data_IF_190245954237
#
_entry.id   IF_190245954237
#
_cell.length_a   1.000
_cell.length_b   1.000
_cell.length_c   1.000
_cell.angle_alpha   90.00
_cell.angle_beta   90.00
_cell.angle_gamma   90.00
#
_symmetry.space_group_name_H-M   'P 1'
#
loop_
_entity.id
_entity.type
_entity.pdbx_description
1 polymer ?
#
# COMPACT_ATOMS: atom_id res chain seq x y z
N UNK A 1 27.85 -23.18 -8.33
CA UNK A 1 26.18 -23.90 -7.65
C UNK A 1 25.54 -23.18 -6.35
N UNK A 2 26.33 -23.92 -5.23
CA UNK A 2 25.71 -22.82 -3.82
C UNK A 2 26.31 -21.27 -3.53
N UNK A 3 27.68 -21.79 -3.96
CA UNK A 3 28.19 -19.45 -4.30
C UNK A 3 27.12 -18.83 -4.68
N UNK A 4 26.88 -19.12 -6.24
CA UNK A 4 25.75 -18.49 -7.02
C UNK A 4 24.55 -18.11 -6.25
N UNK A 5 24.32 -19.21 -5.68
CA UNK A 5 23.02 -19.10 -5.23
C UNK A 5 22.64 -18.01 -3.97
N UNK A 6 23.78 -18.22 -3.63
CA UNK A 6 24.10 -17.09 -2.26
C UNK A 6 24.52 -15.64 -2.90
N UNK A 7 24.97 -15.56 -3.41
CA UNK A 7 25.39 -14.30 -4.07
C UNK A 7 24.10 -13.71 -4.66
N UNK A 8 22.91 -14.50 -5.17
CA UNK A 8 22.17 -13.64 -6.04
C UNK A 8 21.04 -13.03 -4.42
N UNK A 9 21.07 -14.45 -4.13
CA UNK A 9 20.41 -13.80 -2.40
C UNK A 9 20.07 -13.01 -1.66
N UNK A 10 21.88 -12.56 -1.86
CA UNK A 10 22.61 -11.41 -1.32
C UNK A 10 22.10 -10.34 -2.12
N UNK A 11 22.51 -10.14 -3.33
CA UNK A 11 21.81 -9.23 -4.23
C UNK A 11 20.46 -8.79 -4.32
N UNK A 12 19.57 -9.74 -4.04
CA UNK A 12 18.41 -8.95 -4.21
C UNK A 12 17.94 -8.89 -2.78
N UNK A 13 18.61 -8.86 -1.46
CA UNK A 13 18.44 -8.23 -0.21
C UNK A 13 19.25 -6.64 -0.22
N UNK A 14 20.77 -6.39 -0.99
CA UNK A 14 20.77 -5.44 -1.69
C UNK A 14 19.97 -4.41 -1.93
N UNK A 15 19.60 -5.19 -3.25
CA UNK A 15 18.92 -4.74 -4.24
C UNK A 15 17.14 -3.84 -3.49
N UNK A 16 16.44 -4.80 -2.26
CA UNK A 16 15.32 -4.13 -1.61
C UNK A 16 15.81 -3.05 -0.51
N UNK A 17 17.04 -3.15 0.40
CA UNK A 17 17.53 -2.32 0.86
C UNK A 17 17.82 -0.88 -0.04
N UNK A 18 18.35 -1.04 -1.12
CA UNK A 18 18.11 -0.05 -1.49
C UNK A 18 17.34 1.03 -2.31
N UNK A 19 16.15 0.00 -2.50
CA UNK A 19 14.83 0.10 -3.03
C UNK A 19 13.91 1.02 -1.76
N UNK A 20 14.05 1.15 0.12
CA UNK A 20 13.81 0.96 0.36
C UNK A 20 14.46 2.76 1.27
N UNK A 21 15.53 2.68 1.06
CA UNK A 21 16.21 4.10 1.36
C UNK A 21 15.92 4.82 -0.11
N UNK A 22 16.03 4.36 -1.27
CA UNK A 22 15.69 5.58 -2.15
C UNK A 22 13.95 6.28 -2.19
N UNK A 23 13.38 5.38 -1.68
CA UNK A 23 11.62 5.41 -1.10
C UNK A 23 11.52 6.64 -0.29
N UNK A 24 12.36 6.05 0.77
CA UNK A 24 12.51 6.91 2.18
C UNK A 24 12.71 8.18 1.85
N UNK A 25 13.76 8.37 0.93
CA UNK A 25 15.06 9.61 0.78
C UNK A 25 14.01 10.29 0.23
N UNK A 26 13.01 9.54 -0.84
CA UNK A 26 12.65 10.47 -2.24
C UNK A 26 11.30 11.28 -1.06
N UNK A 27 10.61 10.53 -0.50
CA UNK A 27 9.71 11.03 0.17
C UNK A 27 9.97 12.08 1.42
N UNK A 28 11.10 11.78 2.25
CA UNK A 28 11.58 13.18 3.25
C UNK A 28 11.88 14.63 2.03
N UNK A 29 12.39 14.57 0.87
CA UNK A 29 13.28 15.25 0.07
C UNK A 29 12.40 16.02 -0.36
N UNK A 30 10.85 15.42 -1.02
CA UNK A 30 9.76 16.19 -1.61
C UNK A 30 8.92 16.81 -0.16
N UNK A 31 9.08 15.75 1.38
CA UNK A 31 8.06 16.58 2.24
C UNK A 31 9.05 18.07 2.74
N UNK A 32 10.51 18.19 2.42
CA UNK A 32 11.13 19.03 2.57
C UNK A 32 10.76 20.38 1.97
N UNK A 33 10.98 19.73 0.44
CA UNK A 33 10.55 20.91 -1.15
C UNK A 33 9.37 21.34 -1.15
N UNK A 34 8.26 20.32 -1.10
CA UNK A 34 7.01 20.85 -1.26
C UNK A 34 6.29 20.88 0.09
N UNK A 35 5.33 21.91 -0.69
CA UNK A 35 4.22 22.11 1.01
C UNK A 35 3.51 20.97 1.14
N UNK A 36 2.50 20.47 2.02
CA UNK A 36 1.82 19.61 2.72
C UNK A 36 0.75 19.81 2.02
N UNK A 37 0.16 18.86 1.28
CA UNK A 37 -1.07 19.09 0.75
C UNK A 37 -2.49 19.20 1.65
N UNK A 38 -2.83 19.42 1.78
CA UNK A 38 -4.74 19.54 2.58
C UNK A 38 -5.33 18.13 1.91
N UNK A 39 -5.93 17.39 3.25
CA UNK A 39 -6.55 16.15 3.20
C UNK A 39 -7.65 16.16 2.18
N UNK A 40 -7.30 16.31 0.71
CA UNK A 40 -8.05 16.62 -0.27
C UNK A 40 -7.88 15.84 -1.45
N UNK A 41 -8.19 15.09 -2.03
CA UNK A 41 -8.45 14.09 -3.56
C UNK A 41 -7.41 15.83 -4.42
N UNK A 42 -7.43 16.60 -4.61
CA UNK A 42 -6.98 17.47 -5.48
C UNK A 42 -5.87 18.16 -4.90
N UNK A 43 -5.39 18.49 -4.13
CA UNK A 43 -4.68 18.65 -3.24
C UNK A 43 -3.66 18.00 -3.40
N UNK A 44 -3.98 16.59 -3.06
CA UNK A 44 -2.88 14.98 -2.96
C UNK A 44 -2.73 15.04 -4.25
N UNK A 45 -3.75 14.97 -5.69
CA UNK A 45 -3.16 14.48 -6.52
C UNK A 45 -2.54 15.91 -7.50
N UNK A 46 -2.42 17.16 -6.65
CA UNK A 46 -1.67 17.66 -7.46
C UNK A 46 -0.29 17.84 -6.77
N UNK A 47 0.32 17.31 -5.62
CA UNK A 47 1.43 17.22 -4.59
C UNK A 47 2.40 15.74 -5.23
N UNK A 48 0.94 14.87 -5.75
CA UNK A 48 1.93 13.40 -6.31
C UNK A 48 2.24 14.20 -7.76
N UNK A 49 1.92 15.11 -8.40
CA UNK A 49 2.07 15.25 -9.62
C UNK A 49 3.01 15.87 -9.78
N UNK A 50 3.10 16.90 -8.92
CA UNK A 50 4.88 17.85 -8.30
C UNK A 50 5.71 16.88 -8.46
N UNK A 51 5.55 15.89 -6.71
CA UNK A 51 6.43 14.79 -6.85
C UNK A 51 6.93 14.15 -7.77
N UNK A 52 6.16 13.38 -8.36
CA UNK A 52 6.59 12.69 -9.68
C UNK A 52 7.26 13.43 -10.68
N UNK A 53 6.88 14.40 -10.86
CA UNK A 53 7.80 15.31 -12.06
C UNK A 53 9.20 15.82 -11.62
N UNK A 54 9.11 16.22 -10.31
CA UNK A 54 10.43 16.72 -9.58
C UNK A 54 11.32 15.29 -9.73
N UNK A 55 10.74 14.44 -9.31
CA UNK A 55 11.79 12.93 -8.98
C UNK A 55 12.07 12.79 -10.70
N UNK A 56 11.42 12.76 -11.72
CA UNK A 56 11.79 12.39 -12.74
C UNK A 56 12.80 12.90 -13.68
N UNK A 57 13.32 14.43 -13.02
CA UNK A 57 14.16 15.50 -13.39
C UNK A 57 15.68 14.61 -12.79
N UNK A 58 15.55 14.65 -11.76
CA UNK A 58 16.51 13.55 -10.78
C UNK A 58 16.86 12.31 -10.88
N UNK A 59 15.95 11.81 -11.43
CA UNK A 59 16.49 10.29 -11.45
C UNK A 59 15.60 9.90 -12.94
N UNK A 60 15.94 10.06 -13.65
CA UNK A 60 14.40 9.93 -15.36
C UNK A 60 14.15 8.23 -15.23
N UNK A 61 14.79 7.56 -14.69
CA UNK A 61 14.09 6.10 -15.14
C UNK A 61 14.07 5.34 -14.18
N UNK A 62 14.20 6.00 -12.79
CA UNK A 62 13.10 5.54 -11.66
C UNK A 62 11.74 5.15 -12.21
N UNK A 63 11.26 5.31 -12.86
CA UNK A 63 9.10 4.96 -13.11
C UNK A 63 9.30 4.42 -14.07
N UNK A 64 10.46 4.04 -14.30
CA UNK A 64 10.70 2.48 -15.47
C UNK A 64 10.46 1.31 -14.66
N UNK A 65 10.77 1.40 -13.18
CA UNK A 65 10.72 0.41 -12.04
C UNK A 65 9.44 0.48 -11.38
N UNK A 66 8.43 -0.09 -11.90
CA UNK A 66 6.99 0.08 -11.74
C UNK A 66 6.86 -0.21 -10.05
N UNK A 67 7.49 -1.18 -9.25
CA UNK A 67 8.14 -1.90 -8.14
C UNK A 67 8.34 -0.54 -7.31
N UNK A 68 9.98 -0.19 -7.61
CA UNK A 68 10.31 0.80 -6.98
C UNK A 68 9.22 2.29 -6.92
N UNK A 69 8.61 2.70 -8.18
CA UNK A 69 7.61 3.83 -8.24
C UNK A 69 5.85 3.73 -6.91
N UNK A 70 5.88 2.15 -7.29
CA UNK A 70 4.60 1.99 -5.73
C UNK A 70 5.36 1.64 -4.62
N UNK A 71 6.75 1.64 -4.35
CA UNK A 71 7.11 1.47 -2.96
C UNK A 71 7.55 2.98 -2.36
N UNK A 72 7.76 4.10 -3.02
CA UNK A 72 7.79 5.31 -3.14
C UNK A 72 6.30 5.73 -2.71
N UNK A 73 5.64 5.36 -3.42
CA UNK A 73 4.02 5.96 -3.24
C UNK A 73 3.42 5.40 -1.54
N UNK A 74 3.55 4.12 -1.32
CA UNK A 74 3.12 3.21 -0.58
C UNK A 74 4.30 4.12 1.11
N UNK A 75 5.39 4.33 1.34
CA UNK A 75 5.97 5.20 2.03
C UNK A 75 5.78 6.38 2.25
N UNK A 76 5.04 7.07 1.01
CA UNK A 76 4.66 8.52 1.86
C UNK A 76 3.30 8.35 2.30
N UNK A 77 3.60 9.30 3.45
CA UNK A 77 2.28 9.73 4.43
C UNK A 77 1.26 10.65 4.29
N UNK A 78 1.77 11.85 3.34
CA UNK A 78 1.30 12.49 3.04
C UNK A 78 0.57 12.63 1.68
N UNK A 79 0.46 11.65 0.49
CA UNK A 79 -0.15 10.72 -0.21
C UNK A 79 -1.54 10.31 0.55
N UNK A 80 -1.70 9.59 1.55
CA UNK A 80 -2.73 8.96 2.00
C UNK A 80 -3.90 10.02 2.41
N UNK A 81 -5.14 9.76 1.81
CA UNK A 81 -6.31 10.38 2.74
C UNK A 81 -6.84 9.27 3.24
N UNK A 82 -7.09 10.03 4.60
CA UNK A 82 -7.12 9.47 5.79
C UNK A 82 -8.81 9.03 5.58
N UNK A 83 -9.11 8.27 4.66
CA UNK A 83 -10.53 7.82 5.15
C UNK A 83 -10.05 6.26 6.28
N UNK A 84 -11.14 6.43 6.80
CA UNK A 84 -11.22 5.34 8.48
C UNK A 84 -10.34 4.26 7.81
N UNK A 85 -9.43 4.14 9.31
CA UNK A 85 -9.05 2.21 9.57
C UNK A 85 -9.23 1.72 8.56
N UNK A 86 -9.02 1.47 7.02
CA UNK A 86 -8.30 0.20 7.08
C UNK A 86 -7.34 -0.49 7.29
N UNK A 87 -7.06 -1.42 8.35
CA UNK A 87 -6.35 -2.37 8.13
C UNK A 87 -5.96 -2.87 6.94
N UNK A 88 -4.67 -2.52 6.62
CA UNK A 88 -4.24 -3.36 5.27
C UNK A 88 -4.75 -4.33 4.85
N UNK A 89 -5.53 -4.72 3.62
CA UNK A 89 -6.11 -6.01 3.17
C UNK A 89 -4.44 -7.20 4.00
N UNK A 90 -5.23 -8.16 4.97
CA UNK A 90 -4.74 -9.04 5.23
C UNK A 90 -5.29 -9.58 4.39
N UNK A 91 -4.40 -10.99 4.25
CA UNK A 91 -5.19 -12.26 3.02
C UNK A 91 -5.87 -13.06 4.05
N UNK A 92 -6.76 -12.85 3.48
CA UNK A 92 -7.85 -13.96 4.41
C UNK A 92 -7.72 -15.24 4.25
N UNK A 93 -6.97 -15.66 5.17
CA UNK A 93 -7.16 -17.27 5.66
C UNK A 93 -8.38 -17.60 5.96
N UNK A 94 -8.81 -18.48 4.57
CA UNK A 94 -10.03 -19.23 4.83
C UNK A 94 -9.44 -20.52 5.76
N UNK A 95 -10.00 -20.28 7.02
CA UNK A 95 -9.95 -21.58 7.80
C UNK A 95 -11.54 -21.80 7.49
N UNK A 96 -11.80 -22.81 7.17
CA UNK A 96 -12.66 -23.95 7.09
C UNK A 96 -13.60 -24.13 7.70
N UNK A 97 -15.12 -23.73 7.63
CA UNK A 97 -16.34 -23.15 8.21
C UNK A 97 -16.50 -25.07 8.00
N UNK A 98 -16.18 -25.51 9.21
CA UNK A 98 -17.06 -26.60 9.44
C UNK A 98 -18.72 -26.76 9.97
N UNK A 99 -19.22 -26.86 9.21
CA UNK A 99 -20.64 -27.54 8.98
C UNK A 99 -21.11 -28.06 10.35
N UNK A 100 -22.02 -27.74 11.06
CA UNK A 100 -22.82 -27.87 12.23
C UNK A 100 -24.15 -27.85 11.86
N UNK A 101 -24.86 -29.32 11.45
CA UNK A 101 -26.58 -29.09 11.10
C UNK A 101 -27.33 -29.29 12.01
N UNK A 102 -27.84 -28.81 12.22
CA UNK A 102 -29.68 -29.16 12.71
C UNK A 102 -30.06 -29.20 13.66
N UNK A 103 -31.35 -28.54 13.55
CA UNK A 103 -32.85 -28.53 14.91
C UNK A 103 -32.86 -27.88 16.22
N UNK A 104 -33.94 -27.07 16.47
CA UNK A 104 -35.05 -27.24 15.49
C UNK A 104 -35.87 -25.60 15.93
N UNK A 105 -36.62 -25.37 15.93
CA UNK A 105 -37.85 -24.38 15.79
C UNK A 105 -38.35 -24.20 16.90
N UNK A 106 -38.66 -23.09 17.43
CA UNK A 106 -40.26 -23.09 18.29
C UNK A 106 -40.63 -20.94 18.12
N UNK A 107 -41.66 -21.46 17.84
CA UNK A 107 -42.79 -20.68 17.22
C UNK A 107 -43.12 -19.67 18.65
N UNK A 108 -43.47 -18.28 18.15
CA UNK A 108 -44.28 -17.63 18.48
C UNK A 108 -44.83 -16.10 17.83
N UNK A 109 -45.48 -16.22 16.98
CA UNK A 109 -46.48 -15.64 16.87
C UNK A 109 -46.73 -14.02 16.92
N UNK A 110 -47.00 -13.01 16.15
CA UNK A 110 -48.37 -12.22 15.87
C UNK A 110 -48.33 -11.21 14.69
N UNK A 111 -48.93 -11.09 14.09
CA UNK A 111 -49.74 -10.03 13.75
C UNK A 111 -49.35 -10.03 11.92
N UNK A 112 -50.36 -10.16 11.00
CA UNK A 112 -50.93 -9.16 10.40
C UNK A 112 -52.07 -9.86 9.07
N UNK A 113 -53.60 -9.71 9.05
CA UNK A 113 -53.96 -9.39 8.29
C UNK A 113 -53.81 -9.82 6.62
N UNK A 114 -54.81 -10.74 6.14
CA UNK A 114 -56.27 -9.91 5.46
C UNK A 114 -57.36 -11.14 4.66
#
# INVERSE_FOLDING_TARGET
YIRTLQEIEHLEELRDSLCDLFATNACHWAHFRLNQPKPNMQDIGLYLAAKQTLLKTFVPDYSFYRALSIKVKQVDSWARVEDDSSSGAGICNQESDTVTPDQADDFQNSDKSR
#
